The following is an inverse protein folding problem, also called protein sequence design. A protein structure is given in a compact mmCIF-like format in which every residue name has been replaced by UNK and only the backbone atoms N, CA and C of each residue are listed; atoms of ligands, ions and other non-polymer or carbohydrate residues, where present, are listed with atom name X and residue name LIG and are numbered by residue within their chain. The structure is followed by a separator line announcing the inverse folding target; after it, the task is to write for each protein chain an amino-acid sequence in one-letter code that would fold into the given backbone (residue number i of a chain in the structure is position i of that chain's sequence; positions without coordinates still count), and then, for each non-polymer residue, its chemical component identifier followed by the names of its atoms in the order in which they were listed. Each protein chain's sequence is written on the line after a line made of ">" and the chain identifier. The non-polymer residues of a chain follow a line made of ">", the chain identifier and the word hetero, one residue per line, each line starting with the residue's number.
data_IF_693703837455
#
_entry.id   IF_693703837455
#
_cell.length_a   1.000
_cell.length_b   1.000
_cell.length_c   1.000
_cell.angle_alpha   90.00
_cell.angle_beta   90.00
_cell.angle_gamma   90.00
#
_symmetry.space_group_name_H-M   'P 1'
#
loop_
_entity.id
_entity.type
_entity.pdbx_description
1 polymer ?
#
# COMPACT_ATOMS: atom_id res chain seq x y z
N UNK A 1 -41.73 -21.93 -13.09
CA UNK A 1 -40.91 -21.12 -12.36
C UNK A 1 -39.69 -21.17 -13.93
N UNK A 2 -38.99 -19.98 -14.00
CA UNK A 2 -37.22 -20.18 -14.80
C UNK A 2 -36.39 -21.48 -13.65
N UNK A 3 -35.88 -21.93 -14.63
CA UNK A 3 -34.69 -22.65 -13.90
C UNK A 3 -33.72 -21.58 -13.15
N UNK A 4 -33.34 -22.66 -11.57
CA UNK A 4 -32.36 -22.00 -10.97
C UNK A 4 -31.42 -20.75 -11.80
N UNK A 5 -30.48 -21.61 -13.12
CA UNK A 5 -29.92 -20.99 -14.07
C UNK A 5 -30.27 -19.50 -14.32
N UNK A 6 -31.24 -20.08 -14.84
CA UNK A 6 -32.13 -18.32 -15.90
C UNK A 6 -32.01 -17.33 -15.00
N UNK A 7 -32.70 -17.67 -13.60
CA UNK A 7 -32.95 -17.00 -12.23
C UNK A 7 -31.59 -15.89 -11.97
N UNK A 8 -30.56 -16.63 -11.85
CA UNK A 8 -29.20 -16.38 -11.74
C UNK A 8 -28.86 -15.62 -12.78
N UNK A 9 -29.03 -15.56 -13.89
CA UNK A 9 -28.23 -15.10 -15.35
C UNK A 9 -29.32 -13.88 -15.17
N UNK A 10 -30.71 -13.60 -14.97
CA UNK A 10 -31.63 -12.47 -14.41
C UNK A 10 -31.34 -11.80 -13.71
N UNK A 11 -30.51 -11.99 -12.61
CA UNK A 11 -30.35 -11.50 -11.30
C UNK A 11 -29.13 -10.36 -12.00
N UNK A 12 -28.48 -11.22 -12.46
CA UNK A 12 -26.98 -10.81 -12.36
C UNK A 12 -27.02 -9.30 -13.89
N UNK A 13 -28.33 -9.95 -14.52
CA UNK A 13 -28.48 -8.84 -16.18
C UNK A 13 -28.99 -7.42 -15.48
N UNK A 14 -29.42 -7.38 -14.12
CA UNK A 14 -30.62 -6.85 -13.59
C UNK A 14 -29.83 -6.01 -12.68
N UNK A 15 -28.58 -6.30 -12.12
CA UNK A 15 -27.70 -6.09 -11.23
C UNK A 15 -28.19 -5.99 -9.83
N UNK A 16 -29.16 -6.94 -9.65
CA UNK A 16 -30.26 -7.45 -8.51
C UNK A 16 -29.65 -9.02 -7.80
N UNK A 17 -29.91 -9.45 -6.82
CA UNK A 17 -30.28 -10.35 -6.36
C UNK A 17 -31.22 -11.43 -6.71
N UNK A 18 -30.75 -12.72 -6.77
CA UNK A 18 -31.89 -13.62 -7.26
C UNK A 18 -32.55 -13.74 -6.21
N UNK A 19 -32.67 -13.70 -4.93
CA UNK A 19 -33.85 -13.28 -3.84
C UNK A 19 -35.23 -12.04 -4.13
N UNK A 20 -34.63 -11.28 -4.84
CA UNK A 20 -35.20 -10.27 -5.15
C UNK A 20 -36.01 -10.15 -6.77
N UNK A 21 -35.75 -11.31 -7.67
CA UNK A 21 -36.35 -12.10 -8.79
C UNK A 21 -37.17 -12.74 -7.98
N UNK A 22 -37.04 -13.73 -6.86
CA UNK A 22 -38.03 -14.63 -6.39
C UNK A 22 -39.19 -13.95 -5.15
N UNK A 23 -39.27 -12.37 -5.02
CA UNK A 23 -39.92 -11.53 -4.37
C UNK A 23 -39.24 -11.77 -2.33
N UNK A 24 -38.35 -12.29 -2.43
CA UNK A 24 -37.78 -11.76 -0.72
C UNK A 24 -37.59 -10.45 -1.01
N UNK A 25 -38.53 -10.42 -0.03
CA UNK A 25 -38.20 -8.82 0.45
C UNK A 25 -37.95 -8.14 1.46
N UNK A 26 -36.81 -9.42 2.64
CA UNK A 26 -36.13 -9.03 3.48
C UNK A 26 -34.92 -8.44 3.23
N UNK A 27 -34.51 -7.98 2.10
CA UNK A 27 -33.17 -7.57 1.61
C UNK A 27 -33.12 -5.84 2.24
N UNK A 28 -31.74 -5.62 2.50
CA UNK A 28 -31.43 -4.47 2.68
C UNK A 28 -30.64 -4.05 1.52
N UNK A 29 -31.32 -2.58 0.69
CA UNK A 29 -30.88 -2.30 -0.41
C UNK A 29 -29.59 -1.89 0.17
N UNK A 30 -28.32 -2.84 -0.60
CA UNK A 30 -27.02 -2.54 -0.26
C UNK A 30 -26.63 -1.38 -1.21
N UNK A 31 -26.90 0.13 -0.83
CA UNK A 31 -26.42 1.47 -1.96
C UNK A 31 -24.83 1.34 -1.67
N UNK A 32 -23.79 1.50 -2.74
CA UNK A 32 -22.57 1.76 -2.62
C UNK A 32 -21.90 2.21 -1.37
N UNK A 33 -22.55 3.71 -0.80
CA UNK A 33 -22.32 4.27 0.31
C UNK A 33 -22.67 3.09 2.20
N UNK A 34 -23.95 2.43 2.22
CA UNK A 34 -23.59 1.62 2.93
C UNK A 34 -22.48 0.20 2.65
N UNK A 35 -21.90 0.07 1.45
CA UNK A 35 -20.90 -0.72 1.23
C UNK A 35 -19.67 -0.42 1.60
N UNK A 36 -19.21 0.43 1.39
CA UNK A 36 -17.83 1.69 1.88
C UNK A 36 -18.60 1.60 3.45
N UNK A 37 -19.32 2.13 4.18
CA UNK A 37 -19.23 1.96 5.78
C UNK A 37 -19.20 -0.14 6.33
N UNK A 38 -19.65 -0.15 5.57
CA UNK A 38 -19.71 -1.51 6.04
C UNK A 38 -18.22 -2.22 6.02
N UNK A 39 -17.87 -2.36 4.81
CA UNK A 39 -17.05 -3.13 4.36
C UNK A 39 -15.42 -2.13 4.30
N UNK A 40 -15.35 -0.59 5.42
CA UNK A 40 -13.83 0.09 5.36
C UNK A 40 -13.03 0.35 4.29
N UNK A 41 -13.82 -0.61 2.94
CA UNK A 41 -12.99 -0.27 1.26
C UNK A 41 -13.55 1.01 0.70
N UNK A 42 -12.82 1.62 0.18
CA UNK A 42 -12.96 2.44 -0.71
C UNK A 42 -13.89 1.99 -1.97
N UNK A 43 -14.84 2.62 -2.75
CA UNK A 43 -15.83 2.94 -3.65
C UNK A 43 -15.37 1.99 -4.86
N UNK A 44 -13.94 2.51 -4.94
CA UNK A 44 -13.41 1.44 -6.24
C UNK A 44 -12.80 0.78 -6.32
N UNK A 45 -12.25 0.03 -4.66
CA UNK A 45 -12.02 -1.45 -4.23
C UNK A 45 -12.95 -2.25 -4.52
N UNK A 46 -14.36 -1.67 -3.71
CA UNK A 46 -15.45 -2.68 -3.71
C UNK A 46 -16.16 -3.06 -5.36
N UNK A 47 -16.08 -1.82 -6.19
CA UNK A 47 -16.29 -2.32 -7.31
C UNK A 47 -15.26 -3.04 -8.34
N UNK A 48 -13.68 -3.15 -7.79
CA UNK A 48 -13.18 -4.09 -8.61
C UNK A 48 -12.87 -5.42 -7.79
N UNK A 49 -13.48 -6.11 -5.95
CA UNK A 49 -14.58 -6.79 -6.12
C UNK A 49 -15.10 -7.52 -6.31
N UNK A 50 -16.14 -6.45 -6.75
CA UNK A 50 -17.13 -6.81 -7.32
C UNK A 50 -17.00 -7.21 -8.96
N UNK A 51 -16.47 -7.06 -9.44
CA UNK A 51 -16.05 -6.72 -10.98
C UNK A 51 -15.28 -8.30 -11.14
N UNK A 52 -14.28 -8.25 -10.32
CA UNK A 52 -13.52 -9.76 -10.16
C UNK A 52 -14.79 -11.15 -9.77
N UNK A 53 -15.64 -11.16 -9.15
CA UNK A 53 -16.98 -11.96 -8.87
C UNK A 53 -17.84 -12.18 -9.62
N UNK A 54 -18.55 -11.26 -10.97
CA UNK A 54 -19.18 -10.94 -11.77
C UNK A 54 -19.17 -11.93 -12.77
N UNK A 55 -20.60 -12.06 -13.57
CA UNK A 55 -20.42 -12.88 -14.94
C UNK A 55 -20.16 -12.27 -16.07
N UNK A 56 -19.91 -11.18 -15.79
CA UNK A 56 -20.32 -10.11 -16.86
C UNK A 56 -18.50 -9.65 -17.46
N UNK A 57 -17.79 -9.64 -16.11
CA UNK A 57 -16.66 -9.05 -16.43
C UNK A 57 -15.23 -10.43 -16.20
N UNK A 58 -15.64 -10.99 -15.32
CA UNK A 58 -14.92 -11.88 -14.47
C UNK A 58 -14.25 -12.95 -16.34
N UNK A 59 -13.39 -12.00 -16.70
CA UNK A 59 -12.38 -12.74 -17.69
C UNK A 59 -13.77 -13.54 -19.24
N UNK A 60 -13.37 -12.44 -20.13
CA UNK A 60 -13.84 -12.29 -21.74
C UNK A 60 -12.78 -12.84 -22.03
N UNK A 61 -11.29 -13.46 -21.87
CA UNK A 61 -10.98 -14.77 -21.89
C UNK A 61 -11.23 -15.68 -21.58
N UNK A 62 -11.75 -16.68 -22.04
CA UNK A 62 -12.06 -17.83 -21.98
C UNK A 62 -12.05 -19.31 -20.98
N UNK A 63 -11.81 -19.16 -19.87
CA UNK A 63 -10.76 -20.21 -18.99
C UNK A 63 -11.77 -20.08 -17.65
N UNK A 64 -12.59 -19.18 -16.75
CA UNK A 64 -13.14 -19.19 -15.61
C UNK A 64 -14.31 -18.84 -15.65
N UNK A 65 -15.33 -19.98 -15.02
CA UNK A 65 -16.39 -19.56 -14.77
C UNK A 65 -16.60 -18.82 -13.31
N UNK A 66 -17.50 -17.68 -13.74
CA UNK A 66 -18.03 -16.76 -12.76
C UNK A 66 -17.93 -17.38 -11.31
N UNK A 67 -18.74 -18.55 -11.54
CA UNK A 67 -18.71 -19.03 -9.59
C UNK A 67 -17.22 -19.69 -9.28
N UNK A 68 -16.35 -20.00 -9.73
CA UNK A 68 -14.53 -20.01 -9.63
C UNK A 68 -14.43 -19.29 -9.36
N UNK A 69 -14.58 -18.09 -10.43
CA UNK A 69 -13.70 -17.00 -9.44
C UNK A 69 -14.41 -15.98 -8.64
N UNK A 70 -15.57 -16.07 -8.00
CA UNK A 70 -16.09 -15.98 -6.73
C UNK A 70 -15.31 -16.94 -5.47
N UNK A 71 -15.65 -18.25 -5.96
CA UNK A 71 -15.15 -19.29 -5.19
C UNK A 71 -13.45 -18.81 -4.72
N UNK A 72 -12.94 -18.51 -5.89
CA UNK A 72 -11.45 -18.29 -5.70
C UNK A 72 -10.70 -16.72 -4.82
N UNK A 73 -11.91 -15.95 -5.42
CA UNK A 73 -11.87 -14.20 -4.29
C UNK A 73 -12.20 -14.80 -2.88
N UNK A 74 -12.82 -15.44 -3.05
CA UNK A 74 -13.33 -15.73 -1.59
C UNK A 74 -12.81 -16.68 -0.39
N UNK A 75 -11.71 -17.44 -1.54
CA UNK A 75 -10.46 -18.42 -0.54
C UNK A 75 -9.64 -17.21 -0.45
N UNK A 76 -9.47 -16.64 -1.04
CA UNK A 76 -8.27 -15.83 -0.76
C UNK A 76 -8.06 -15.08 0.27
N UNK A 77 -9.20 -13.89 0.04
CA UNK A 77 -9.53 -13.16 1.02
C UNK A 77 -10.33 -13.76 2.18
N UNK A 78 -10.77 -14.99 2.33
CA UNK A 78 -10.86 -16.27 3.87
C UNK A 78 -9.57 -17.01 4.17
N UNK A 79 -8.89 -16.76 3.85
CA UNK A 79 -7.54 -17.32 3.73
C UNK A 79 -6.73 -16.91 5.52
N UNK A 80 -6.20 -17.88 6.24
CA UNK A 80 -6.00 -17.65 7.79
C UNK A 80 -4.86 -16.86 7.49
N UNK A 81 -4.25 -16.75 6.65
CA UNK A 81 -2.75 -15.99 6.14
C UNK A 81 -3.13 -14.35 6.03
N UNK A 82 -4.53 -14.20 5.80
CA UNK A 82 -4.83 -13.06 4.75
C UNK A 82 -4.58 -11.93 5.66
N UNK A 83 -4.64 -11.73 6.89
CA UNK A 83 -4.25 -10.43 7.98
C UNK A 83 -2.72 -10.69 7.89
N UNK A 84 -2.12 -11.70 8.15
CA UNK A 84 -0.61 -11.42 7.88
C UNK A 84 -0.20 -11.09 6.64
N UNK A 85 -0.84 -11.26 5.87
CA UNK A 85 -0.24 -10.40 4.15
C UNK A 85 -0.55 -9.24 4.11
N UNK A 86 -1.60 -8.63 4.88
CA UNK A 86 -2.64 -7.37 4.99
C UNK A 86 -1.45 -6.61 5.97
N UNK A 87 -0.74 -7.31 6.88
CA UNK A 87 0.21 -6.52 7.83
C UNK A 87 1.67 -6.47 7.00
N UNK A 88 1.89 -7.23 6.41
CA UNK A 88 3.20 -7.13 5.53
C UNK A 88 3.00 -6.14 4.18
N UNK A 89 1.58 -5.82 3.79
CA UNK A 89 1.64 -4.57 3.28
C UNK A 89 1.38 -2.97 3.83
N UNK A 90 1.38 -3.15 4.94
CA UNK A 90 1.07 -1.74 5.95
C UNK A 90 2.33 -1.99 6.00
N UNK A 91 3.39 -2.38 6.83
CA UNK A 91 4.73 -2.21 6.83
C UNK A 91 5.48 -1.83 6.02
N UNK A 92 5.24 -2.18 4.42
CA UNK A 92 5.99 -1.76 3.34
C UNK A 92 5.19 -0.45 2.71
N UNK A 93 4.21 0.07 3.12
CA UNK A 93 3.58 1.10 3.07
C UNK A 93 4.29 2.29 4.36
N UNK A 94 4.49 2.00 5.61
CA UNK A 94 5.38 2.29 6.44
C UNK A 94 7.08 2.55 5.63
N UNK A 95 7.29 1.58 5.62
CA UNK A 95 8.94 1.75 4.81
C UNK A 95 9.32 2.66 3.53
N UNK A 96 7.70 2.80 2.61
CA UNK A 96 8.44 3.89 1.67
C UNK A 96 7.60 4.72 2.21
N UNK A 97 6.57 5.15 2.74
CA UNK A 97 5.81 6.24 2.83
C UNK A 97 6.11 7.03 4.78
N UNK A 98 6.80 6.39 4.93
CA UNK A 98 7.26 6.49 6.50
C UNK A 98 8.20 8.42 6.12
N UNK A 99 8.16 8.86 7.59
CA UNK A 99 8.88 10.59 7.65
C UNK A 99 9.99 10.74 7.15
N UNK A 100 10.01 11.50 6.51
CA UNK A 100 11.55 11.70 5.39
C UNK A 100 12.12 12.21 6.23
N UNK A 101 12.95 11.81 6.77
CA UNK A 101 14.15 12.03 8.04
C UNK A 101 15.01 13.03 6.77
N UNK A 102 15.20 12.99 6.14
CA UNK A 102 16.23 13.70 5.04
C UNK A 102 15.74 15.02 4.99
N UNK A 103 14.33 15.41 5.02
CA UNK A 103 13.85 16.46 4.73
C UNK A 103 13.55 16.97 6.15
N UNK A 104 13.38 16.13 7.10
CA UNK A 104 12.89 17.15 8.37
C UNK A 104 14.08 17.94 8.71
N UNK A 105 15.68 17.21 8.42
CA UNK A 105 16.49 17.68 9.20
C UNK A 105 17.02 18.67 8.10
N UNK A 106 17.16 18.69 6.76
CA UNK A 106 17.34 19.83 5.78
C UNK A 106 16.63 21.02 6.17
N UNK A 107 15.53 21.22 6.42
CA UNK A 107 14.23 21.88 6.99
C UNK A 107 14.71 22.48 8.25
N UNK A 108 15.26 21.36 9.22
CA UNK A 108 15.72 22.28 10.14
C UNK A 108 17.21 22.73 10.33
N UNK A 109 18.28 22.94 9.35
CA UNK A 109 19.01 23.50 9.13
C UNK A 109 19.37 24.69 8.51
N UNK A 110 18.07 24.69 7.11
CA UNK A 110 17.41 26.29 6.34
C UNK A 110 17.01 26.69 7.15
N UNK A 111 16.02 26.67 8.20
CA UNK A 111 15.61 27.71 9.15
C UNK A 111 16.45 27.96 10.36
N UNK A 112 17.38 27.45 10.51
CA UNK A 112 18.62 27.90 11.41
C UNK A 112 19.87 28.33 10.90
N UNK A 113 19.63 28.83 9.59
CA UNK A 113 21.18 29.11 8.98
C UNK A 113 21.09 29.87 8.12
N UNK A 114 19.88 29.43 7.01
CA UNK A 114 19.45 29.83 5.51
C UNK A 114 20.32 28.97 4.80
N UNK A 115 19.48 28.80 3.60
CA UNK A 115 19.46 28.15 2.81
C UNK A 115 20.72 28.18 1.86
N UNK A 116 21.28 29.41 1.90
CA UNK A 116 22.69 29.85 1.30
C UNK A 116 23.73 29.10 1.78
N UNK A 117 23.84 29.54 3.46
CA UNK A 117 24.83 29.37 4.27
C UNK A 117 24.37 27.34 3.92
N UNK A 118 23.46 26.86 4.15
CA UNK A 118 23.99 25.60 4.23
C UNK A 118 24.01 24.40 2.59
N UNK A 119 23.84 25.28 1.81
CA UNK A 119 24.24 25.09 0.42
C UNK A 119 25.73 25.36 0.46
N UNK A 120 26.54 26.32 0.82
CA UNK A 120 27.61 26.70 0.82
C UNK A 120 28.93 25.72 1.69
N UNK A 121 27.91 25.62 3.55
CA UNK A 121 28.50 24.18 3.69
C UNK A 121 28.39 22.84 2.74
N UNK A 122 27.19 22.66 2.28
CA UNK A 122 27.04 21.47 1.67
C UNK A 122 28.65 20.98 0.89
N UNK A 123 29.25 22.53 0.01
CA UNK A 123 29.76 21.75 -0.93
C UNK A 123 31.63 22.83 -0.57
N UNK A 124 32.08 22.73 0.64
CA UNK A 124 32.53 23.25 1.19
C UNK A 124 33.75 21.86 1.62
N UNK A 125 35.19 22.32 0.86
CA UNK A 125 36.25 21.49 0.83
C UNK A 125 36.86 21.74 2.15
N UNK A 126 37.04 21.30 3.14
CA UNK A 126 38.18 21.49 4.50
C UNK A 126 39.55 21.36 3.98
N UNK A 127 39.92 20.69 3.12
CA UNK A 127 41.25 20.36 2.30
C UNK A 127 41.51 21.12 1.49
N UNK A 128 40.89 21.83 0.99
CA UNK A 128 40.89 23.29 -0.32
C UNK A 128 41.64 24.56 0.25
N UNK A 129 41.08 24.49 1.73
CA UNK A 129 40.91 25.63 2.78
C UNK A 129 41.85 25.24 4.02
N UNK A 130 42.59 24.62 3.39
CA UNK A 130 43.93 24.41 5.21
C UNK A 130 44.85 25.09 5.19
N UNK A 131 44.20 26.20 6.84
CA UNK A 131 45.14 27.15 7.08
C UNK A 131 44.36 28.73 6.99
N UNK A 132 43.36 28.55 6.02
CA UNK A 132 42.77 29.98 6.27
C UNK A 132 41.50 30.12 7.25
N UNK A 133 41.28 31.07 7.98
CA UNK A 133 40.41 31.52 9.06
C UNK A 133 39.43 31.50 8.33
N UNK A 134 38.60 30.22 8.81
CA UNK A 134 37.19 29.88 8.35
C UNK A 134 36.17 30.57 9.31
N UNK A 135 35.26 31.54 9.24
CA UNK A 135 34.13 31.95 10.09
C UNK A 135 33.65 31.29 11.23
N UNK A 136 33.29 31.65 12.52
CA UNK A 136 32.93 30.57 13.04
C UNK A 136 31.86 30.32 13.33
N UNK A 137 30.29 30.77 12.80
CA UNK A 137 29.28 30.63 12.67
C UNK A 137 29.23 29.49 11.19
N UNK A 138 29.92 29.85 10.19
CA UNK A 138 30.16 29.28 9.17
C UNK A 138 30.55 27.41 9.57
N UNK A 139 31.92 27.78 10.24
CA UNK A 139 32.58 26.40 11.16
C UNK A 139 30.92 25.91 11.92
N UNK A 140 30.61 26.44 12.58
CA UNK A 140 29.17 25.87 13.32
C UNK A 140 28.68 25.48 12.17
N UNK A 141 27.97 25.87 11.18
CA UNK A 141 26.88 25.29 10.19
C UNK A 141 27.14 24.28 9.64
N UNK A 142 28.81 24.04 9.38
CA UNK A 142 29.39 23.38 8.44
C UNK A 142 29.25 21.89 8.77
N UNK A 143 30.02 22.06 10.33
CA UNK A 143 29.54 20.83 11.41
C UNK A 143 28.21 20.11 11.65
N UNK A 144 27.52 21.09 12.12
CA UNK A 144 25.90 20.44 11.94
C UNK A 144 25.58 19.69 10.48
N UNK A 145 25.85 20.50 9.78
CA UNK A 145 25.93 20.10 8.05
C UNK A 145 25.84 18.34 7.74
N UNK A 146 27.26 18.49 8.02
CA UNK A 146 28.11 17.14 8.21
C UNK A 146 27.43 16.00 9.16
N UNK A 147 27.26 16.03 10.44
CA UNK A 147 26.76 15.37 11.07
C UNK A 147 25.18 15.08 10.75
N UNK A 148 24.05 16.04 9.81
CA UNK A 148 23.02 15.80 9.39
C UNK A 148 23.36 14.76 8.40
N UNK A 149 24.08 15.07 7.69
CA UNK A 149 24.10 14.41 6.40
C UNK A 149 24.89 12.91 6.63
N UNK A 150 25.90 12.46 7.93
CA UNK A 150 25.89 11.08 8.46
C UNK A 150 24.44 10.62 8.75
N UNK A 151 23.61 11.36 9.83
CA UNK A 151 22.49 10.80 9.99
C UNK A 151 21.81 10.17 8.94
N UNK A 152 21.85 11.30 8.13
CA UNK A 152 20.71 10.56 6.55
C UNK A 152 21.53 9.65 5.66
N UNK A 153 22.57 9.30 5.82
CA UNK A 153 23.31 7.86 5.74
C UNK A 153 23.01 7.14 6.26
N UNK A 154 23.29 7.42 7.27
CA UNK A 154 22.91 5.97 8.19
C UNK A 154 21.15 6.04 8.12
N UNK A 155 20.31 6.62 8.10
CA UNK A 155 18.93 6.57 7.87
C UNK A 155 18.90 5.69 6.52
N UNK A 156 19.43 5.95 5.50
CA UNK A 156 19.21 5.50 3.93
C UNK A 156 19.35 4.07 4.47
N UNK A 157 20.56 3.69 4.71
CA UNK A 157 21.14 2.47 4.59
C UNK A 157 20.45 1.29 5.82
N UNK A 158 19.96 1.91 6.72
CA UNK A 158 18.92 1.14 7.81
C UNK A 158 16.82 1.19 6.82
N UNK A 159 17.04 2.47 6.26
CA UNK A 159 15.42 2.28 5.29
C UNK A 159 16.50 1.12 4.45
N UNK A 160 17.34 1.29 3.41
CA UNK A 160 17.26 -0.17 2.68
C UNK A 160 17.48 -1.66 3.19
N UNK A 161 18.18 -1.64 4.68
CA UNK A 161 18.19 -2.82 4.65
C UNK A 161 16.69 -3.16 5.45
N UNK A 162 15.92 -2.28 5.71
CA UNK A 162 14.54 -2.42 6.16
C UNK A 162 13.62 -2.47 5.06
N UNK A 163 13.58 -2.00 3.88
CA UNK A 163 13.37 -2.36 2.43
C UNK A 163 13.12 -3.71 1.90
N UNK A 164 14.70 -4.19 1.91
CA UNK A 164 15.20 -5.66 2.06
C UNK A 164 13.99 -6.60 2.40
N UNK A 165 14.22 -6.06 3.72
CA UNK A 165 13.31 -7.29 4.87
C UNK A 165 11.86 -7.16 4.51
N UNK A 166 11.39 -6.26 4.23
CA UNK A 166 10.02 -5.65 4.21
C UNK A 166 9.46 -6.55 3.23
N UNK A 167 10.02 -6.68 1.63
CA UNK A 167 9.52 -7.42 0.87
C UNK A 167 9.88 -8.37 0.51
N UNK A 168 10.86 -9.19 1.57
CA UNK A 168 11.05 -10.29 1.86
C UNK A 168 9.96 -11.07 2.57
N UNK A 169 9.86 -10.47 3.62
CA UNK A 169 8.28 -10.48 4.71
C UNK A 169 7.26 -10.94 4.01
N UNK A 170 6.96 -9.57 3.06
CA UNK A 170 5.74 -9.69 2.50
C UNK A 170 5.54 -10.53 1.44
N UNK A 171 6.61 -11.25 0.68
CA UNK A 171 6.80 -12.28 -0.40
C UNK A 171 6.51 -13.55 0.53
N UNK A 172 6.77 -13.65 1.76
CA UNK A 172 6.76 -14.85 2.45
C UNK A 172 5.11 -15.21 3.17
N UNK A 173 4.58 -13.64 3.06
CA UNK A 173 3.07 -13.81 3.69
C UNK A 173 2.57 -13.82 2.17
N UNK A 174 2.66 -13.61 1.30
CA UNK A 174 1.81 -14.47 -0.29
C UNK A 174 2.31 -15.37 -0.03
N UNK A 175 3.25 -16.34 -0.07
CA UNK A 175 3.66 -17.65 0.11
C UNK A 175 2.58 -18.35 0.82
N UNK A 176 2.59 -17.98 1.93
CA UNK A 176 1.65 -18.67 3.66
C UNK A 176 0.00 -18.76 3.02
N UNK A 177 0.09 -17.66 2.28
CA UNK A 177 -1.29 -17.37 2.13
C UNK A 177 -2.12 -18.90 0.63
N UNK A 178 -0.77 -18.93 -0.54
CA UNK A 178 -0.71 -19.71 -0.96
C UNK A 178 -1.03 -21.03 -0.59
N UNK A 179 -0.04 -21.42 0.13
CA UNK A 179 0.49 -22.51 1.08
C UNK A 179 -1.03 -23.27 1.90
N UNK A 180 -1.74 -22.17 2.55
CA UNK A 180 -2.91 -21.92 3.29
C UNK A 180 -4.28 -22.31 2.30
N UNK A 181 -3.95 -22.02 1.05
CA UNK A 181 -5.31 -21.82 0.15
C UNK A 181 -4.74 -23.62 -0.80
N UNK A 182 -3.91 -24.04 -1.11
CA UNK A 182 -3.64 -24.94 -1.40
C UNK A 182 -2.68 -26.03 -0.81
N UNK A 183 -2.60 -26.90 0.26
CA UNK A 183 -1.77 -27.41 1.59
C UNK A 183 -1.62 -28.96 0.55
N UNK A 184 -0.55 -29.20 0.84
CA UNK A 184 0.01 -30.82 0.23
C UNK A 184 -0.67 -31.57 0.93
#
# INVERSE_FOLDING_TARGET
>A
MPSMEVAIMLADFFGVDVGYLLGETDYRSFTMEAAVNYLGLSEHAIEHIRLATRFDTAFRSVHMLPIEAGKTISSLLGSKKFFDLVMALEEMDRVYNGPDIQKKLFRELEEKYGSEMVAEALEFEPYEHEGEEVDPVFREAYIEVQDAMDKMYAANNERKAYEGKARYELAKAFEEVVRDLYPE
#
